data_IF_772673429780
#
_entry.id   IF_772673429780
#
_cell.length_a   1.000
_cell.length_b   1.000
_cell.length_c   1.000
_cell.angle_alpha   90.00
_cell.angle_beta   90.00
_cell.angle_gamma   90.00
#
_symmetry.space_group_name_H-M   'P 1'
#
loop_
_entity.id
_entity.type
_entity.pdbx_description
1 polymer ?
#
# COMPACT_ATOMS: atom_id res chain seq x y z
N UNK A 1 10.93 78.55 32.34
CA UNK A 1 11.87 77.20 32.58
C UNK A 1 10.72 75.98 32.91
N UNK A 2 10.69 75.23 31.65
CA UNK A 2 9.85 74.93 31.54
C UNK A 2 10.28 73.32 30.37
N UNK A 3 10.64 72.34 30.70
CA UNK A 3 11.19 71.50 29.95
C UNK A 3 9.79 70.05 29.04
N UNK A 4 9.41 70.17 28.03
CA UNK A 4 8.53 68.91 27.92
C UNK A 4 9.32 67.65 27.16
N UNK A 5 9.44 66.72 27.95
CA UNK A 5 10.09 65.35 27.98
C UNK A 5 8.83 64.97 26.95
N UNK A 6 9.59 64.69 25.49
CA UNK A 6 8.66 63.58 24.68
C UNK A 6 9.70 62.44 24.46
N UNK A 7 8.85 61.24 25.09
CA UNK A 7 9.22 59.73 25.16
C UNK A 7 9.03 59.14 23.71
N UNK A 8 10.26 59.36 23.08
CA UNK A 8 9.74 58.58 21.34
C UNK A 8 9.65 56.96 21.84
N UNK A 9 9.39 56.12 21.69
CA UNK A 9 8.93 54.82 22.18
C UNK A 9 9.45 54.07 20.41
N UNK A 10 10.57 53.61 20.64
CA UNK A 10 10.91 52.95 19.55
C UNK A 10 11.11 51.34 19.47
N UNK A 11 9.48 51.56 18.63
CA UNK A 11 9.75 50.10 18.47
C UNK A 11 10.22 49.35 17.79
N UNK A 12 10.96 48.02 18.47
CA UNK A 12 11.42 47.17 17.91
C UNK A 12 11.11 46.10 17.36
N UNK A 13 10.53 45.85 16.30
CA UNK A 13 10.08 45.37 14.92
C UNK A 13 11.43 43.99 14.72
N UNK A 14 11.23 43.45 15.59
CA UNK A 14 11.95 42.26 14.96
C UNK A 14 11.56 41.27 14.20
N UNK A 15 12.22 40.82 12.76
CA UNK A 15 11.59 40.16 12.41
C UNK A 15 11.37 38.70 12.62
N UNK A 16 10.08 37.81 12.69
CA UNK A 16 9.65 36.60 12.64
C UNK A 16 10.19 35.74 12.04
N UNK A 17 11.15 35.71 11.44
CA UNK A 17 11.93 34.53 10.89
C UNK A 17 11.14 32.60 11.25
N UNK A 18 9.68 32.61 11.20
CA UNK A 18 9.56 31.22 10.79
C UNK A 18 9.91 30.70 10.11
N UNK A 19 10.52 29.68 10.18
CA UNK A 19 11.10 28.70 9.20
C UNK A 19 9.86 27.81 8.84
N UNK A 20 9.37 27.93 7.86
CA UNK A 20 8.19 27.53 7.17
C UNK A 20 8.95 25.88 7.55
N UNK A 21 7.96 24.97 8.32
CA UNK A 21 8.20 23.51 8.86
C UNK A 21 7.48 22.35 7.59
N UNK A 22 8.11 21.68 7.15
CA UNK A 22 7.56 20.58 5.98
C UNK A 22 6.19 19.82 6.03
N UNK A 23 5.93 19.76 7.27
CA UNK A 23 4.59 19.49 7.65
C UNK A 23 4.85 19.61 9.12
N UNK A 24 3.55 19.99 9.84
CA UNK A 24 3.18 20.44 10.94
C UNK A 24 3.92 19.27 12.39
N UNK A 25 5.14 20.33 13.21
CA UNK A 25 5.61 19.74 13.92
C UNK A 25 4.48 19.58 15.00
N UNK A 26 3.96 19.34 15.15
CA UNK A 26 2.58 19.10 16.81
C UNK A 26 2.48 17.77 17.04
N UNK A 27 2.65 16.76 16.16
CA UNK A 27 2.57 15.21 16.60
C UNK A 27 4.28 14.68 17.02
N UNK A 28 5.14 15.80 16.86
CA UNK A 28 6.91 15.33 17.35
C UNK A 28 7.48 14.77 16.17
N UNK A 29 7.18 14.64 15.09
CA UNK A 29 8.26 14.34 14.21
C UNK A 29 8.23 16.05 13.53
N UNK A 30 9.88 15.55 13.42
CA UNK A 30 10.40 16.92 13.04
C UNK A 30 10.79 16.58 11.72
N UNK A 31 11.43 17.48 10.66
CA UNK A 31 11.93 17.05 9.00
C UNK A 31 13.12 16.64 9.10
N UNK A 32 14.06 16.95 9.99
CA UNK A 32 15.07 15.87 10.19
C UNK A 32 15.12 14.73 10.19
N UNK A 33 13.91 14.10 11.33
CA UNK A 33 13.29 12.55 11.32
C UNK A 33 13.07 11.75 10.17
N UNK A 34 12.18 13.01 9.32
CA UNK A 34 11.53 12.84 7.77
C UNK A 34 12.36 12.61 6.58
N UNK A 35 13.44 13.64 6.90
CA UNK A 35 14.83 13.43 6.17
C UNK A 35 15.71 11.85 6.16
N UNK A 36 15.79 11.36 7.15
CA UNK A 36 16.46 10.38 7.47
C UNK A 36 15.31 9.42 6.91
N UNK A 37 13.94 9.02 6.87
CA UNK A 37 13.17 8.27 6.50
C UNK A 37 13.77 8.31 4.96
N UNK A 38 13.50 9.21 4.32
CA UNK A 38 13.68 9.74 2.80
C UNK A 38 14.72 9.39 2.09
N UNK A 39 15.59 9.54 3.14
CA UNK A 39 17.13 9.40 2.44
C UNK A 39 17.33 8.08 2.98
N UNK A 40 16.95 7.11 3.38
CA UNK A 40 17.49 5.81 4.21
C UNK A 40 16.46 5.24 3.17
N UNK A 41 15.12 5.35 2.51
CA UNK A 41 13.98 4.55 1.38
C UNK A 41 15.06 4.96 0.01
N UNK A 42 15.32 6.43 -0.11
CA UNK A 42 15.88 6.45 -1.78
C UNK A 42 17.15 5.69 -1.85
N UNK A 43 17.87 5.45 -0.60
CA UNK A 43 19.38 4.58 -0.85
C UNK A 43 19.52 3.43 -0.81
N UNK A 44 18.25 2.76 -0.09
CA UNK A 44 18.19 1.67 -0.19
C UNK A 44 17.30 0.96 -2.11
N UNK A 45 16.63 1.83 -2.22
CA UNK A 45 15.92 2.18 -3.62
C UNK A 45 17.14 2.08 -4.41
N UNK A 46 18.12 2.54 -4.41
CA UNK A 46 19.02 3.01 -5.45
C UNK A 46 20.14 1.52 -5.73
N UNK A 47 20.13 0.90 -4.03
CA UNK A 47 20.99 -0.20 -4.38
C UNK A 47 20.10 -1.26 -4.57
N UNK A 48 18.81 -1.48 -4.61
CA UNK A 48 17.85 -2.36 -5.57
C UNK A 48 17.96 -2.28 -6.82
N UNK A 49 17.77 -0.85 -7.45
CA UNK A 49 18.25 -0.86 -9.34
C UNK A 49 19.23 -0.89 -9.81
N UNK A 50 20.52 -0.28 -9.24
CA UNK A 50 21.76 -0.94 -9.43
C UNK A 50 21.97 -2.40 -9.18
N UNK A 51 20.94 -3.28 -8.77
CA UNK A 51 21.41 -4.90 -8.44
C UNK A 51 22.77 -4.71 -7.21
N UNK A 52 22.59 -3.87 -6.60
CA UNK A 52 23.46 -4.24 -5.67
C UNK A 52 23.27 -4.57 -3.82
N UNK A 53 21.55 -4.86 -3.56
CA UNK A 53 21.25 -5.18 -2.33
C UNK A 53 21.50 -6.96 -2.69
N UNK A 54 22.37 -7.87 -1.83
CA UNK A 54 22.85 -9.05 -1.73
C UNK A 54 21.55 -10.19 -1.75
N UNK A 55 20.93 -11.15 -2.40
CA UNK A 55 19.86 -11.91 -2.06
C UNK A 55 20.50 -13.33 -0.93
N UNK A 56 19.82 -13.71 -0.15
CA UNK A 56 19.94 -14.71 0.59
C UNK A 56 19.82 -16.00 -0.31
N UNK A 57 18.98 -15.87 -1.03
CA UNK A 57 18.67 -17.44 -1.80
C UNK A 57 19.70 -17.56 -2.92
N UNK A 58 20.55 -16.62 -3.51
CA UNK A 58 21.99 -15.95 -4.41
C UNK A 58 21.83 -15.24 -5.09
N UNK A 59 22.99 -14.50 -5.25
CA UNK A 59 23.48 -13.30 -6.01
C UNK A 59 22.62 -12.25 -5.54
N UNK A 60 22.58 -11.33 -5.85
CA UNK A 60 21.85 -10.16 -5.86
C UNK A 60 20.39 -10.23 -6.58
N UNK A 61 19.28 -9.02 -5.62
CA UNK A 61 18.37 -8.97 -6.35
C UNK A 61 18.86 -7.91 -7.83
N UNK A 62 17.58 -8.42 -8.85
CA UNK A 62 17.77 -7.93 -10.13
C UNK A 62 18.00 -6.47 -9.85
N UNK A 63 18.15 -5.79 -11.20
CA UNK A 63 18.29 -4.21 -11.48
C UNK A 63 17.05 -3.95 -11.57
N UNK A 64 16.54 -2.95 -11.31
CA UNK A 64 15.73 -2.14 -11.82
C UNK A 64 15.33 -0.95 -12.99
N UNK A 65 14.54 -1.33 -13.72
CA UNK A 65 14.40 -0.35 -15.28
C UNK A 65 14.06 0.93 -14.50
N UNK A 66 12.91 1.66 -13.78
CA UNK A 66 12.46 2.56 -13.78
C UNK A 66 11.91 2.82 -12.07
N UNK A 67 12.88 2.10 -10.90
CA UNK A 67 12.46 2.62 -9.58
C UNK A 67 12.21 4.05 -9.69
N UNK A 68 10.79 4.55 -8.99
CA UNK A 68 10.75 5.76 -8.70
C UNK A 68 11.24 6.53 -7.41
N UNK A 69 11.87 7.32 -7.33
CA UNK A 69 12.12 7.99 -6.14
C UNK A 69 11.25 8.84 -5.12
N UNK A 70 11.41 7.84 -4.02
CA UNK A 70 10.39 8.56 -2.86
C UNK A 70 10.27 10.06 -2.49
N UNK A 71 8.90 10.86 -2.43
CA UNK A 71 8.98 11.77 -1.78
C UNK A 71 8.37 11.44 -0.33
N UNK A 72 8.64 12.58 1.05
CA UNK A 72 7.66 12.63 1.91
C UNK A 72 6.19 13.48 1.66
N UNK A 73 5.09 13.00 2.63
CA UNK A 73 3.50 12.91 2.41
C UNK A 73 2.81 13.60 3.71
N UNK A 74 2.60 14.66 3.83
CA UNK A 74 2.03 14.74 4.92
C UNK A 74 0.77 14.37 5.59
N UNK A 75 -0.10 13.81 4.68
CA UNK A 75 -1.21 13.49 4.94
C UNK A 75 -1.17 11.68 5.43
N UNK A 76 0.28 11.08 4.66
CA UNK A 76 0.47 10.02 5.08
C UNK A 76 1.13 9.76 6.28
N UNK A 77 2.15 11.23 6.12
CA UNK A 77 2.12 11.01 7.84
C UNK A 77 1.33 11.05 9.20
N UNK A 78 0.43 12.11 8.68
CA UNK A 78 -0.27 12.06 9.99
C UNK A 78 -1.73 10.34 10.17
N UNK A 79 -1.72 9.79 8.46
CA UNK A 79 -2.28 8.64 9.71
C UNK A 79 -1.60 7.35 9.92
N UNK A 80 -0.57 7.61 9.53
CA UNK A 80 0.31 6.78 10.19
C UNK A 80 0.73 6.95 11.56
N UNK A 81 0.77 8.11 11.90
CA UNK A 81 0.72 8.65 13.37
C UNK A 81 -0.47 8.29 14.15
N UNK A 82 -1.57 8.84 13.71
CA UNK A 82 -2.96 8.46 14.40
C UNK A 82 -3.22 7.02 14.51
N UNK A 83 -2.63 6.23 13.80
CA UNK A 83 -2.75 4.76 13.87
C UNK A 83 -0.97 4.47 15.49
N UNK A 84 -0.07 5.03 14.66
CA UNK A 84 0.73 4.45 15.39
C UNK A 84 0.93 5.35 17.60
N UNK A 85 -0.13 5.95 17.50
CA UNK A 85 -0.05 6.60 18.82
C UNK A 85 -1.14 5.52 19.61
N UNK A 86 -2.24 4.15 18.89
CA UNK A 86 -2.37 3.59 19.64
C UNK A 86 -1.51 2.43 20.24
N UNK A 87 -0.66 2.76 19.84
CA UNK A 87 0.98 1.15 20.44
C UNK A 87 0.81 0.06 20.29
N UNK A 88 -0.51 -0.63 18.75
CA UNK A 88 -0.58 -1.68 18.40
C UNK A 88 0.42 -2.33 17.76
N UNK A 89 1.66 -3.35 18.21
CA UNK A 89 2.65 -3.77 16.82
C UNK A 89 1.63 -4.96 16.06
N UNK A 90 0.68 -4.32 15.38
CA UNK A 90 -0.37 -5.38 14.18
C UNK A 90 -0.34 -4.45 13.12
N UNK A 91 -0.81 -4.33 11.81
CA UNK A 91 -1.08 -3.82 10.41
C UNK A 91 -2.89 -3.50 11.42
N UNK A 92 -3.62 -2.46 11.06
CA UNK A 92 -4.78 -2.06 10.86
C UNK A 92 -5.53 -2.76 9.75
N UNK A 93 -7.00 -2.38 9.15
CA UNK A 93 -7.58 -2.75 8.34
C UNK A 93 -6.62 -1.91 7.04
N UNK A 94 -6.69 -2.20 6.06
CA UNK A 94 -6.11 -1.64 4.43
C UNK A 94 -7.18 -0.32 4.32
N UNK A 95 -8.32 -0.05 4.56
CA UNK A 95 -9.65 0.85 4.36
C UNK A 95 -8.95 1.91 5.44
N UNK A 96 -8.66 1.75 6.82
CA UNK A 96 -8.03 2.68 7.97
C UNK A 96 -6.45 3.27 7.50
N UNK A 97 -6.05 3.06 6.35
CA UNK A 97 -5.02 3.46 5.52
C UNK A 97 -5.03 3.90 4.59
N UNK A 98 -5.97 4.52 4.23
CA UNK A 98 -6.20 4.56 2.85
C UNK A 98 -5.92 3.41 1.66
N UNK A 99 -6.18 2.31 1.95
CA UNK A 99 -4.97 1.62 0.99
C UNK A 99 -3.77 1.24 0.67
N UNK A 100 -3.32 2.20 1.32
CA UNK A 100 -1.49 2.44 1.34
C UNK A 100 -1.08 1.31 2.16
N UNK A 101 0.48 0.87 1.54
CA UNK A 101 1.17 -0.27 2.34
C UNK A 101 1.49 -0.04 3.48
N UNK A 102 2.41 -0.77 4.30
CA UNK A 102 2.19 -0.17 5.25
C UNK A 102 3.73 -1.37 6.00
N UNK A 103 4.76 -0.58 6.50
CA UNK A 103 5.75 -1.68 7.35
C UNK A 103 6.01 -0.70 9.17
N UNK A 104 5.58 -1.66 9.78
CA UNK A 104 6.01 -1.37 11.25
C UNK A 104 7.19 -1.71 11.69
N UNK A 105 7.79 -1.38 12.68
CA UNK A 105 9.19 -1.92 13.46
C UNK A 105 8.75 -1.63 14.81
N UNK A 106 9.47 -2.64 15.86
CA UNK A 106 9.03 -2.08 17.31
C UNK A 106 10.19 -2.62 18.04
N UNK A 107 11.07 -2.07 19.19
CA UNK A 107 11.91 -2.07 19.65
C UNK A 107 11.44 -1.80 21.37
N UNK A 108 11.97 -2.56 22.08
CA UNK A 108 11.75 -2.31 23.81
C UNK A 108 13.21 -1.72 24.37
N UNK A 109 13.55 -0.48 23.75
CA UNK A 109 14.31 0.66 23.62
C UNK A 109 13.48 2.11 24.07
N UNK A 110 13.14 1.80 25.61
CA UNK A 110 12.53 2.96 25.11
C UNK A 110 13.30 4.41 25.10
N UNK A 111 12.16 5.53 24.46
CA UNK A 111 12.74 6.81 24.61
C UNK A 111 14.15 7.01 23.17
N UNK A 112 14.25 5.87 22.13
CA UNK A 112 14.78 5.94 21.43
C UNK A 112 14.78 6.72 20.75
N UNK A 113 16.31 7.65 20.25
CA UNK A 113 16.28 8.73 19.51
C UNK A 113 14.94 8.29 17.89
N UNK A 114 14.28 9.88 17.64
CA UNK A 114 13.55 9.23 16.71
C UNK A 114 14.17 9.14 15.27
N UNK A 115 15.51 10.12 15.06
CA UNK A 115 16.57 9.98 13.99
C UNK A 115 17.18 8.37 13.85
N UNK A 116 17.57 7.79 15.04
CA UNK A 116 18.25 6.44 15.07
C UNK A 116 16.98 5.49 14.70
N UNK A 117 15.50 5.84 15.15
CA UNK A 117 14.19 4.37 15.32
C UNK A 117 14.22 4.48 14.29
N UNK A 118 13.99 5.73 13.29
CA UNK A 118 14.38 5.65 11.89
C UNK A 118 14.82 5.08 11.08
N UNK A 119 16.21 5.54 11.36
CA UNK A 119 17.35 4.58 10.70
C UNK A 119 17.49 3.11 10.89
N UNK A 120 17.16 2.91 11.90
CA UNK A 120 16.96 1.26 12.42
C UNK A 120 15.90 0.56 12.05
N UNK A 121 14.56 1.22 11.90
CA UNK A 121 13.43 0.79 11.22
C UNK A 121 13.68 0.09 9.56
N UNK A 122 13.93 0.72 8.91
CA UNK A 122 14.42 0.79 7.99
C UNK A 122 15.26 0.47 7.19
N UNK A 123 16.56 0.03 7.94
CA UNK A 123 17.76 -0.96 8.08
C UNK A 123 16.94 -2.43 8.77
N UNK A 124 16.32 -2.44 9.00
CA UNK A 124 15.55 -3.67 9.90
C UNK A 124 14.59 -4.35 8.59
N UNK A 125 13.94 -3.48 8.01
CA UNK A 125 12.81 -4.05 6.90
C UNK A 125 13.61 -4.68 5.90
N UNK A 126 14.86 -3.54 5.44
CA UNK A 126 15.74 -4.24 4.24
C UNK A 126 16.43 -5.54 4.39
N UNK A 127 17.02 -5.54 5.55
CA UNK A 127 17.82 -6.81 6.43
C UNK A 127 17.36 -8.13 6.08
N UNK A 128 15.76 -8.40 5.36
CA UNK A 128 15.02 -9.73 5.31
C UNK A 128 15.68 -9.80 3.83
N UNK A 129 16.02 -9.29 2.92
CA UNK A 129 16.77 -9.60 1.98
C UNK A 129 18.32 -10.12 1.98
N UNK A 130 18.51 -10.31 3.04
CA UNK A 130 19.99 -10.60 3.55
C UNK A 130 19.73 -11.94 4.53
N UNK A 131 18.97 -12.02 5.08
CA UNK A 131 18.88 -12.77 6.38
C UNK A 131 18.02 -14.17 5.70
N UNK A 132 16.43 -13.53 4.77
CA UNK A 132 15.63 -14.62 4.68
C UNK A 132 15.91 -14.87 2.87
N UNK A 133 15.81 -13.44 2.13
CA UNK A 133 15.74 -13.54 0.88
C UNK A 133 14.50 -13.80 0.27
N UNK A 134 14.56 -13.02 -1.20
CA UNK A 134 13.47 -12.93 -2.27
C UNK A 134 13.80 -13.72 -2.71
N UNK A 135 12.40 -14.21 -3.50
CA UNK A 135 12.08 -15.65 -4.57
C UNK A 135 12.92 -15.29 -5.98
N UNK A 136 13.48 -16.55 -6.41
CA UNK A 136 14.61 -16.43 -7.74
C UNK A 136 13.68 -15.67 -8.86
N UNK A 137 12.31 -16.11 -9.07
CA UNK A 137 11.33 -15.46 -10.30
C UNK A 137 11.17 -13.56 -9.86
N UNK A 138 11.52 -13.26 -8.71
CA UNK A 138 11.55 -12.25 -8.25
C UNK A 138 9.92 -11.56 -8.09
N UNK A 139 9.50 -12.63 -8.27
CA UNK A 139 7.79 -12.69 -7.55
C UNK A 139 7.37 -12.50 -6.52
N UNK A 140 6.86 -11.63 -6.05
CA UNK A 140 6.55 -11.71 -4.84
C UNK A 140 4.98 -12.45 -4.30
N UNK A 141 5.07 -13.40 -3.56
CA UNK A 141 4.36 -14.79 -3.04
C UNK A 141 3.73 -14.86 -1.79
N UNK A 142 3.38 -15.65 -1.41
CA UNK A 142 3.00 -15.50 -0.08
C UNK A 142 4.09 -15.67 0.93
N UNK A 143 4.95 -16.61 0.39
CA UNK A 143 6.90 -17.11 0.80
C UNK A 143 7.44 -15.96 1.01
N UNK A 144 7.26 -14.74 -0.10
CA UNK A 144 8.02 -13.51 0.53
C UNK A 144 7.12 -12.88 0.96
N UNK A 145 6.30 -12.61 1.17
CA UNK A 145 5.03 -11.67 2.33
C UNK A 145 5.51 -11.73 3.73
N UNK A 146 5.62 -13.35 4.06
CA UNK A 146 6.08 -13.95 5.32
C UNK A 146 7.75 -13.47 5.80
N UNK A 147 8.49 -13.59 4.41
CA UNK A 147 9.92 -13.78 4.64
C UNK A 147 10.46 -12.21 4.32
N UNK A 148 9.86 -12.17 3.23
CA UNK A 148 10.61 -10.15 3.13
C UNK A 148 9.72 -9.39 2.69
N UNK A 149 8.48 -9.02 3.24
CA UNK A 149 7.46 -8.12 3.10
C UNK A 149 7.47 -6.75 3.42
N UNK A 150 8.43 -6.67 3.89
CA UNK A 150 8.85 -5.45 4.28
C UNK A 150 9.94 -4.72 3.50
N UNK A 151 10.67 -5.61 2.99
CA UNK A 151 11.88 -5.26 2.19
C UNK A 151 11.28 -4.92 0.85
N UNK A 152 9.74 -6.20 0.23
CA UNK A 152 9.36 -5.58 -1.22
C UNK A 152 8.82 -3.95 -1.18
N UNK A 153 8.05 -3.83 -0.12
CA UNK A 153 7.22 -2.27 0.00
C UNK A 153 8.38 -1.35 0.22
N UNK A 154 9.82 -1.93 0.72
CA UNK A 154 10.80 -0.09 0.73
C UNK A 154 10.97 -0.03 -0.76
N UNK A 155 11.05 -1.29 -1.70
CA UNK A 155 11.78 -1.20 -3.01
C UNK A 155 10.88 -1.50 -4.00
N UNK A 156 9.27 -1.02 -3.70
CA UNK A 156 8.07 -1.43 -4.56
C UNK A 156 8.07 0.10 -5.55
N UNK A 157 8.17 -0.22 -6.67
CA UNK A 157 8.79 0.37 -7.91
C UNK A 157 7.45 1.99 -7.91
N UNK A 158 6.26 1.34 -7.50
CA UNK A 158 5.37 2.80 -7.79
C UNK A 158 4.87 3.46 -6.98
N UNK A 159 5.53 2.79 -5.35
CA UNK A 159 5.24 3.72 -4.43
C UNK A 159 6.48 4.64 -4.41
N UNK A 160 5.60 6.11 -4.40
CA UNK A 160 6.81 7.27 -4.76
C UNK A 160 6.46 8.65 -3.54
N UNK A 161 5.10 8.32 -2.58
CA UNK A 161 5.16 8.94 -1.32
C UNK A 161 5.46 8.10 -0.12
N UNK A 162 5.87 8.65 0.95
CA UNK A 162 5.60 8.00 2.08
C UNK A 162 5.44 9.26 3.17
N UNK A 163 4.72 8.27 4.20
CA UNK A 163 5.04 9.30 5.64
C UNK A 163 4.95 8.08 6.59
N UNK A 164 5.66 8.86 7.79
CA UNK A 164 6.26 7.81 8.63
C UNK A 164 5.91 8.48 10.30
N UNK A 165 5.61 7.54 10.81
CA UNK A 165 5.28 8.09 12.71
C UNK A 165 6.60 7.53 13.42
N UNK A 166 7.22 8.17 14.67
CA UNK A 166 8.38 7.49 15.79
C UNK A 166 7.86 8.00 16.72
N UNK A 167 6.89 6.81 17.98
CA UNK A 167 6.21 7.08 18.80
C UNK A 167 6.53 6.40 19.71
N UNK A 168 6.85 7.15 21.10
CA UNK A 168 7.49 6.18 22.46
C UNK A 168 6.50 5.82 22.99
N UNK A 169 6.11 4.12 23.23
CA UNK A 169 5.04 3.87 23.82
C UNK A 169 5.28 3.26 25.31
N UNK A 170 4.27 2.97 25.88
CA UNK A 170 4.45 2.08 26.72
C UNK A 170 5.59 1.07 27.20
N UNK A 171 6.59 1.58 27.28
CA UNK A 171 7.85 0.17 27.13
C UNK A 171 8.21 -0.45 25.84
N UNK A 172 8.10 0.41 24.74
CA UNK A 172 8.59 0.20 24.15
C UNK A 172 9.16 1.71 22.84
N UNK A 173 9.59 1.67 21.72
CA UNK A 173 9.65 2.56 20.78
C UNK A 173 9.16 1.70 19.43
N UNK A 174 7.89 2.52 19.19
CA UNK A 174 7.20 1.95 17.83
C UNK A 174 7.63 2.61 16.46
N UNK A 175 7.85 1.95 15.83
CA UNK A 175 7.94 3.28 14.22
C UNK A 175 6.62 2.42 12.99
N UNK A 176 6.59 3.57 12.57
CA UNK A 176 5.77 3.03 11.14
C UNK A 176 5.71 3.75 10.08
N UNK A 177 5.60 3.23 8.64
CA UNK A 177 5.66 4.05 7.72
C UNK A 177 4.50 3.32 6.80
N UNK A 178 3.44 4.33 5.89
CA UNK A 178 3.35 3.75 5.27
C UNK A 178 3.25 4.39 3.75
N UNK A 179 2.93 3.69 2.88
CA UNK A 179 3.59 3.76 1.42
C UNK A 179 2.09 4.24 0.25
N UNK A 180 2.38 5.40 -0.08
CA UNK A 180 0.85 5.58 -1.15
C UNK A 180 2.32 5.60 -2.48
N UNK A 181 1.32 4.69 -3.95
CA UNK A 181 0.73 3.91 -3.31
C UNK A 181 1.27 2.93 -2.78
N UNK A 182 0.04 2.09 -2.12
CA UNK A 182 0.78 0.61 -1.76
C UNK A 182 1.50 -0.15 -2.80
N UNK A 183 2.27 -0.83 -2.18
CA UNK A 183 3.07 -2.36 -2.70
C UNK A 183 2.51 -3.80 -2.19
N UNK A 184 3.45 -4.56 -1.99
CA UNK A 184 3.26 -5.86 -1.90
C UNK A 184 2.18 -6.50 -2.60
N UNK A 185 2.06 -6.49 -3.84
CA UNK A 185 0.64 -7.35 -4.79
C UNK A 185 0.90 -8.38 -5.22
N UNK A 186 0.29 -9.71 -4.54
CA UNK A 186 0.91 -10.74 -5.07
C UNK A 186 0.65 -11.62 -6.23
N UNK A 187 1.51 -11.56 -6.69
CA UNK A 187 1.83 -11.92 -7.93
C UNK A 187 2.79 -10.98 -9.39
N UNK A 188 2.96 -10.02 -8.31
CA UNK A 188 3.64 -9.02 -9.26
C UNK A 188 5.07 -8.98 -8.77
N UNK A 189 6.51 -8.31 -9.38
CA UNK A 189 7.48 -8.57 -8.98
C UNK A 189 7.46 -6.41 -7.83
N UNK A 190 8.15 -6.62 -7.21
CA UNK A 190 8.32 -5.06 -6.53
C UNK A 190 9.12 -4.19 -7.38
N UNK A 191 9.73 -4.51 -9.02
CA UNK A 191 9.39 -3.81 -9.70
C UNK A 191 10.44 -4.21 -11.28
N UNK A 192 9.67 -3.38 -12.43
CA UNK A 192 9.98 -3.64 -13.46
C UNK A 192 12.05 -4.51 -13.26
N UNK A 193 11.92 -5.58 -13.62
CA UNK A 193 13.56 -6.22 -13.76
C UNK A 193 13.99 -5.05 -15.46
N UNK A 194 15.36 -4.62 -15.28
CA UNK A 194 15.71 -4.20 -16.61
C UNK A 194 17.01 -3.27 -16.05
N UNK A 195 17.62 -2.31 -16.98
CA UNK A 195 18.95 -2.13 -16.94
C UNK A 195 18.24 -0.36 -16.30
N UNK A 196 18.92 0.15 -15.48
CA UNK A 196 18.49 1.66 -14.98
C UNK A 196 18.38 2.50 -15.77
N UNK A 197 17.43 3.29 -15.75
CA UNK A 197 17.55 4.75 -16.78
C UNK A 197 18.61 5.75 -16.93
N UNK A 198 18.68 5.62 -17.95
CA UNK A 198 19.72 6.59 -18.41
C UNK A 198 19.62 7.45 -19.26
N UNK A 199 18.11 8.05 -19.57
CA UNK A 199 17.30 9.40 -19.99
C UNK A 199 16.16 9.37 -19.00
N UNK A 200 15.70 10.37 -19.42
CA UNK A 200 14.12 10.67 -18.69
C UNK A 200 12.99 9.68 -19.55
N UNK A 201 13.22 9.41 -20.88
CA UNK A 201 12.41 8.60 -21.73
C UNK A 201 12.29 7.00 -21.16
N UNK A 202 13.52 6.27 -20.29
CA UNK A 202 13.67 5.31 -19.56
C UNK A 202 12.96 5.60 -18.92
N UNK A 203 12.30 5.86 -18.23
CA UNK A 203 11.32 6.59 -16.87
C UNK A 203 10.00 5.61 -17.01
N UNK A 204 9.57 6.09 -19.17
CA UNK A 204 8.33 5.70 -18.88
C UNK A 204 7.09 6.53 -18.08
N UNK A 205 7.41 7.76 -17.67
CA UNK A 205 6.22 8.34 -17.03
C UNK A 205 6.30 9.34 -17.23
N UNK A 206 5.21 9.92 -17.23
CA UNK A 206 4.96 11.74 -18.11
C UNK A 206 5.57 13.01 -17.14
N UNK A 207 6.52 13.64 -17.56
CA UNK A 207 7.39 14.76 -16.82
C UNK A 207 8.23 13.86 -15.66
N UNK A 208 8.63 12.92 -15.89
CA UNK A 208 9.85 12.09 -15.00
C UNK A 208 11.07 12.87 -15.64
N UNK A 209 12.22 13.00 -14.67
CA UNK A 209 13.43 13.06 -14.55
C UNK A 209 14.54 12.15 -14.30
N UNK A 210 15.25 11.55 -14.98
CA UNK A 210 16.06 10.65 -14.78
C UNK A 210 17.22 10.86 -13.72
N UNK A 211 17.57 10.53 -12.29
CA UNK A 211 18.43 10.76 -11.62
C UNK A 211 19.58 9.44 -11.86
N UNK A 212 20.22 9.77 -12.37
CA UNK A 212 21.43 8.36 -12.98
C UNK A 212 22.25 8.38 -12.32
N UNK A 213 22.69 8.76 -11.19
CA UNK A 213 23.76 8.74 -10.48
C UNK A 213 23.11 7.83 -9.17
N UNK A 214 21.56 8.05 -8.90
CA UNK A 214 21.06 7.49 -8.06
C UNK A 214 20.67 6.09 -8.68
N UNK A 215 20.44 6.28 -9.79
CA UNK A 215 19.54 4.89 -10.75
C UNK A 215 18.16 5.07 -10.41
N UNK A 216 17.40 5.99 -10.29
CA UNK A 216 16.31 6.80 -9.96
C UNK A 216 15.34 7.62 -10.65
N UNK A 217 14.38 7.02 -11.21
CA UNK A 217 13.02 8.02 -11.63
C UNK A 217 12.38 9.36 -10.53
N UNK A 218 12.65 10.31 -10.96
CA UNK A 218 11.99 11.49 -10.47
C UNK A 218 10.74 11.84 -11.12
N UNK A 219 9.32 11.53 -10.76
CA UNK A 219 8.39 11.72 -10.36
C UNK A 219 7.58 13.01 -10.42
N UNK A 220 7.16 13.30 -11.49
CA UNK A 220 6.75 15.02 -10.84
C UNK A 220 5.90 15.70 -10.27
N UNK A 221 6.25 16.75 -9.58
CA UNK A 221 5.81 16.72 -8.16
C UNK A 221 6.40 16.72 -6.97
N UNK A 222 7.82 15.66 -6.98
CA UNK A 222 9.12 15.42 -6.01
C UNK A 222 9.29 16.75 -5.31
N UNK A 223 9.04 16.74 -3.76
CA UNK A 223 9.30 17.71 -3.39
C UNK A 223 11.01 17.76 -2.88
N UNK A 224 11.75 17.92 -2.49
CA UNK A 224 12.97 17.50 -1.56
C UNK A 224 12.45 17.88 -0.18
N UNK A 225 12.64 16.82 1.14
CA UNK A 225 13.13 17.67 2.22
C UNK A 225 14.65 18.21 2.40
N UNK A 226 14.31 19.73 2.79
CA UNK A 226 15.13 20.38 2.78
C UNK A 226 16.88 19.50 3.39
N UNK A 227 17.73 19.13 2.50
CA UNK A 227 18.62 18.52 3.58
C UNK A 227 19.01 19.30 4.27
N UNK A 228 19.34 18.82 6.07
CA UNK A 228 20.15 19.13 6.92
C UNK A 228 21.45 19.62 6.42
N UNK A 229 22.10 20.64 6.62
CA UNK A 229 23.41 20.65 5.65
C UNK A 229 24.39 19.90 6.46
N UNK A 230 25.03 18.90 5.73
CA UNK A 230 26.23 18.14 5.83
C UNK A 230 27.43 19.01 6.45
N UNK A 231 27.49 19.31 7.89
CA UNK A 231 28.84 19.76 8.16
C UNK A 231 29.62 19.36 7.43
N UNK A 232 30.57 19.70 6.77
CA UNK A 232 31.96 19.31 6.04
C UNK A 232 32.67 19.86 7.22
N UNK A 233 33.20 18.59 8.14
CA UNK A 233 34.05 18.83 9.11
C UNK A 233 35.71 19.53 8.74
N UNK A 234 35.61 20.76 8.34
CA UNK A 234 36.97 21.19 8.34
C UNK A 234 37.85 21.17 9.92
N UNK A 235 38.69 20.05 9.23
CA UNK A 235 39.48 20.11 11.19
C UNK A 235 40.46 21.09 11.35
N UNK A 236 39.63 21.60 12.13
CA UNK A 236 40.16 22.45 13.63
C UNK A 236 40.31 21.87 14.77
N UNK A 237 41.65 21.77 15.06
CA UNK A 237 42.38 21.53 16.40
C UNK A 237 42.14 22.20 17.48
N UNK A 238 40.86 21.85 18.08
CA UNK A 238 41.36 22.26 19.71
C UNK A 238 40.97 22.18 20.44
N UNK A 239 40.89 21.72 21.96
CA UNK A 239 41.93 21.07 23.22
C UNK A 239 40.39 20.96 24.00
N UNK A 240 40.42 19.72 24.46
CA UNK A 240 39.58 19.45 25.70
C UNK A 240 39.03 20.10 26.72
N UNK A 241 37.77 19.55 27.02
CA UNK A 241 37.51 19.77 28.64
C UNK A 241 36.88 18.39 29.12
N UNK A 242 37.16 18.39 30.37
CA UNK A 242 36.42 16.71 31.09
C UNK A 242 35.37 16.90 31.67
N UNK A 243 34.49 15.82 32.20
CA UNK A 243 33.97 15.29 33.22
C UNK A 243 31.85 15.90 33.16
N UNK A 244 31.66 15.35 33.77
CA UNK A 244 31.15 14.41 34.78
C UNK A 244 30.52 13.04 34.50
N UNK A 245 30.61 11.74 35.25
CA UNK A 245 29.79 10.56 35.10
C UNK A 245 28.55 10.73 36.15
N UNK A 246 27.62 10.18 35.80
CA UNK A 246 26.74 9.09 36.86
C UNK A 246 25.89 8.04 36.50
N UNK A 247 25.77 7.31 36.84
CA UNK A 247 24.90 5.97 36.67
C UNK A 247 23.94 5.68 37.66
N UNK A 248 23.22 5.57 37.14
CA UNK A 248 22.05 4.29 38.54
C UNK A 248 21.73 2.62 37.26
N UNK A 249 21.70 2.33 38.71
CA UNK A 249 21.65 0.50 37.95
C UNK A 249 20.54 -0.41 38.23
N UNK A 250 19.56 -0.86 37.48
CA UNK A 250 18.71 -2.31 37.07
C UNK A 250 17.56 -2.13 38.36
N UNK A 251 17.08 -2.75 37.26
CA UNK A 251 15.68 -3.55 38.01
C UNK A 251 14.92 -4.23 36.55
N UNK A 252 14.79 -5.42 36.53
CA UNK A 252 14.82 -6.88 35.47
C UNK A 252 13.14 -7.13 35.77
N UNK A 253 12.46 -6.74 34.90
CA UNK A 253 11.07 -7.57 35.06
C UNK A 253 10.97 -8.23 33.43
N UNK A 254 10.41 -9.28 33.31
CA UNK A 254 9.98 -9.79 31.61
C UNK A 254 8.32 -9.37 31.75
N UNK A 255 8.36 -9.56 30.14
CA UNK A 255 6.99 -9.17 29.62
C UNK A 255 6.04 -9.40 29.81
N UNK A 256 4.78 -8.65 30.13
CA UNK A 256 3.16 -9.80 30.03
C UNK A 256 2.33 -9.64 28.65
N UNK A 257 2.25 -10.42 28.30
CA UNK A 257 0.97 -10.11 26.73
C UNK A 257 -0.25 -10.13 27.33
N UNK A 258 -1.49 -10.04 26.30
CA UNK A 258 -3.02 -9.99 26.26
C UNK A 258 -3.12 -8.32 26.57
N UNK A 259 -3.99 -7.62 25.69
CA UNK A 259 -4.94 -7.07 25.95
C UNK A 259 -6.10 -6.37 24.17
N UNK A 260 -7.16 -6.97 24.07
CA UNK A 260 -7.52 -7.09 22.81
C UNK A 260 -8.42 -5.67 22.21
N UNK A 261 -8.24 -5.65 21.21
CA UNK A 261 -8.87 -4.20 20.22
C UNK A 261 -10.11 -3.66 20.51
N UNK A 262 -10.05 -2.63 20.64
CA UNK A 262 -11.76 -1.64 20.47
C UNK A 262 -12.25 -1.69 19.23
N UNK A 263 -13.72 -2.13 19.17
CA UNK A 263 -14.29 -2.37 17.97
C UNK A 263 -13.92 -1.14 17.04
N UNK A 264 -13.43 -1.53 15.77
CA UNK A 264 -13.17 -0.64 14.30
C UNK A 264 -15.24 -1.40 13.59
N UNK A 265 -15.70 -0.41 13.50
CA UNK A 265 -17.36 -0.35 12.83
C UNK A 265 -16.95 -0.68 11.47
N UNK A 266 -17.16 -2.19 10.68
CA UNK A 266 -16.59 -2.63 9.29
C UNK A 266 -18.05 -2.34 8.67
N UNK A 267 -17.11 -1.27 7.43
CA UNK A 267 -18.02 -1.07 6.10
C UNK A 267 -19.06 -1.94 5.35
N UNK A 268 -18.26 -3.30 5.90
CA UNK A 268 -19.05 -4.55 5.32
C UNK A 268 -19.66 -5.80 6.12
N UNK A 269 -20.52 -5.10 6.58
CA UNK A 269 -21.15 -5.84 7.90
C UNK A 269 -22.58 -5.97 7.41
N UNK A 270 -23.11 -7.89 8.05
CA UNK A 270 -24.27 -8.34 7.38
C UNK A 270 -24.79 -8.78 8.80
N UNK A 271 -25.58 -8.01 9.62
CA UNK A 271 -26.14 -8.56 11.25
C UNK A 271 -26.99 -9.38 10.67
N UNK A 272 -27.86 -9.41 9.56
CA UNK A 272 -28.92 -10.67 9.41
C UNK A 272 -28.87 -11.80 9.27
N UNK A 273 -27.52 -12.09 8.47
CA UNK A 273 -26.82 -13.50 8.09
C UNK A 273 -25.63 -14.10 9.17
N UNK A 274 -26.42 -14.98 9.59
CA UNK A 274 -25.78 -16.32 10.48
C UNK A 274 -25.56 -17.27 9.62
N UNK A 275 -24.60 -16.86 8.12
CA UNK A 275 -23.81 -18.06 7.78
C UNK A 275 -22.41 -18.96 7.27
N UNK A 276 -21.74 -17.78 8.41
CA UNK A 276 -20.61 -18.23 8.89
C UNK A 276 -19.50 -17.56 7.81
N UNK A 277 -19.92 -16.26 7.32
CA UNK A 277 -19.41 -14.83 7.19
C UNK A 277 -19.57 -14.18 8.17
N UNK A 278 -18.08 -13.53 8.37
CA UNK A 278 -17.71 -12.64 9.10
C UNK A 278 -17.19 -11.26 8.63
N UNK A 279 -17.67 -10.42 9.84
CA UNK A 279 -17.65 -8.92 9.22
C UNK A 279 -16.05 -8.92 8.75
N UNK A 280 -14.73 -9.32 9.13
CA UNK A 280 -13.15 -9.63 8.99
C UNK A 280 -13.30 -10.23 7.36
N UNK A 281 -13.87 -11.26 7.47
CA UNK A 281 -14.10 -11.94 6.17
C UNK A 281 -14.49 -10.99 4.71
N UNK A 282 -15.73 -10.33 5.28
CA UNK A 282 -16.62 -9.65 4.33
C UNK A 282 -15.65 -8.34 3.76
N UNK A 283 -14.94 -7.62 4.59
CA UNK A 283 -13.99 -6.86 4.56
C UNK A 283 -12.84 -7.00 3.71
N UNK A 284 -12.26 -8.62 4.42
CA UNK A 284 -11.37 -8.52 3.54
C UNK A 284 -11.35 -9.20 1.71
N UNK A 285 -12.39 -9.32 1.55
CA UNK A 285 -12.98 -9.36 0.05
C UNK A 285 -13.32 -7.98 -0.32
N UNK A 286 -14.18 -7.12 0.59
CA UNK A 286 -14.38 -6.02 -0.37
C UNK A 286 -12.95 -4.98 -0.58
N UNK A 287 -12.31 -5.24 0.23
CA UNK A 287 -11.16 -4.27 0.26
C UNK A 287 -10.10 -4.79 -0.98
N UNK A 288 -9.74 -6.17 -0.82
CA UNK A 288 -9.12 -6.92 -1.79
C UNK A 288 -9.04 -6.57 -3.42
N UNK A 289 -10.56 -6.54 -3.57
CA UNK A 289 -11.01 -6.11 -4.99
C UNK A 289 -10.88 -4.34 -5.23
N UNK A 290 -11.60 -3.72 -4.35
CA UNK A 290 -11.36 -2.40 -4.42
C UNK A 290 -9.50 -1.81 -4.76
N UNK A 291 -8.93 -2.40 -4.00
CA UNK A 291 -7.20 -2.74 -3.74
C UNK A 291 -7.04 -2.69 -5.78
N UNK A 292 -7.45 -3.66 -6.01
CA UNK A 292 -7.35 -4.14 -7.43
C UNK A 292 -7.54 -3.42 -8.52
N UNK A 293 -8.97 -2.66 -8.19
CA UNK A 293 -9.62 -1.89 -9.22
C UNK A 293 -9.29 -0.60 -9.00
N UNK A 294 -8.14 -0.21 -7.74
CA UNK A 294 -7.72 0.79 -8.07
C UNK A 294 -5.92 0.71 -8.72
N UNK A 295 -5.56 -0.37 -8.77
CA UNK A 295 -4.41 -0.55 -9.22
C UNK A 295 -4.60 -0.56 -11.17
N UNK A 296 -5.52 -1.28 -11.26
CA UNK A 296 -6.13 -1.41 -12.83
C UNK A 296 -6.38 0.60 -12.99
N UNK A 297 -7.28 0.92 -12.85
CA UNK A 297 -7.87 2.01 -12.97
C UNK A 297 -6.20 3.63 -12.83
N UNK A 298 -5.26 3.20 -12.06
CA UNK A 298 -4.75 4.07 -12.24
C UNK A 298 -3.58 4.09 -13.00
N UNK A 299 -3.57 2.64 -13.40
CA UNK A 299 -2.49 1.99 -15.04
C UNK A 299 -1.23 1.56 -14.07
N UNK A 300 -1.33 1.05 -13.13
CA UNK A 300 0.06 0.32 -12.80
C UNK A 300 -0.41 -1.49 -12.06
N UNK A 301 -1.77 -1.78 -12.70
CA UNK A 301 -1.48 -3.44 -12.80
C UNK A 301 -0.58 -3.72 -14.22
N UNK A 302 0.24 -4.47 -13.66
CA UNK A 302 1.46 -5.20 -14.60
C UNK A 302 0.53 -6.13 -15.62
N UNK A 303 0.75 -5.85 -17.02
CA UNK A 303 0.23 -7.04 -17.62
C UNK A 303 1.16 -7.89 -18.54
N UNK A 304 0.71 -9.48 -18.47
CA UNK A 304 1.64 -10.15 -19.24
C UNK A 304 2.00 -10.52 -20.77
N UNK A 305 1.21 -9.66 -21.51
CA UNK A 305 1.03 -8.96 -23.20
C UNK A 305 2.02 -8.34 -23.24
N UNK A 306 2.57 -7.00 -21.65
CA UNK A 306 3.67 -6.20 -21.95
C UNK A 306 2.82 -4.96 -21.35
N UNK A 307 3.69 -4.40 -20.25
CA UNK A 307 3.19 -3.10 -19.83
C UNK A 307 2.61 -3.31 -18.82
N UNK A 308 1.54 -2.42 -18.50
CA UNK A 308 0.52 -2.19 -17.92
C UNK A 308 -0.76 -2.25 -18.50
N UNK A 309 -1.87 -2.71 -17.36
CA UNK A 309 -3.26 -2.78 -18.06
C UNK A 309 -3.47 -1.51 -18.35
N UNK A 310 -4.66 -0.55 -19.60
CA UNK A 310 -4.55 0.48 -19.63
C UNK A 310 -5.41 0.87 -18.21
N UNK A 311 -5.31 2.25 -18.05
CA UNK A 311 -5.87 3.07 -17.09
C UNK A 311 -7.45 3.33 -17.35
N UNK A 312 -8.38 3.09 -16.44
CA UNK A 312 -9.93 3.49 -16.34
C UNK A 312 -10.24 4.69 -16.37
N UNK A 313 -11.34 5.14 -16.57
CA UNK A 313 -11.90 6.53 -16.65
C UNK A 313 -12.77 6.53 -15.78
N UNK A 314 -13.58 5.45 -15.22
CA UNK A 314 -14.44 5.90 -14.47
C UNK A 314 -14.79 4.19 -13.44
N UNK A 315 -13.53 3.61 -13.70
CA UNK A 315 -13.89 2.28 -12.28
C UNK A 315 -14.48 2.39 -11.37
N UNK A 316 -15.47 1.45 -11.12
CA UNK A 316 -16.48 1.99 -10.10
C UNK A 316 -15.64 1.18 -8.93
N UNK A 317 -15.95 2.17 -7.39
CA UNK A 317 -15.85 1.42 -6.21
C UNK A 317 -16.89 0.39 -5.96
N UNK A 318 -16.65 -1.02 -5.38
CA UNK A 318 -17.56 -1.62 -4.62
C UNK A 318 -17.76 -1.58 -3.23
N UNK A 319 -19.21 -1.61 -3.15
CA UNK A 319 -19.60 -1.55 -2.09
C UNK A 319 -20.32 -3.23 -1.67
N UNK A 320 -20.56 -3.50 -0.36
CA UNK A 320 -20.59 -5.29 0.09
C UNK A 320 -22.37 -5.07 -0.01
N UNK A 321 -22.88 -6.13 -0.15
CA UNK A 321 -24.32 -6.70 -0.30
C UNK A 321 -24.96 -7.93 -0.07
N UNK A 322 -25.42 -7.79 1.47
CA UNK A 322 -26.02 -8.97 1.92
C UNK A 322 -26.96 -9.55 0.89
N UNK A 323 -27.93 -9.02 0.52
CA UNK A 323 -28.52 -9.90 -0.66
C UNK A 323 -28.03 -10.75 -0.90
N UNK A 324 -26.57 -10.56 -1.96
CA UNK A 324 -25.85 -10.63 -3.37
C UNK A 324 -25.04 -12.18 -2.48
N UNK A 325 -24.84 -11.77 -0.81
CA UNK A 325 -23.52 -12.97 0.07
C UNK A 325 -24.68 -13.86 0.50
N UNK A 326 -26.30 -13.40 1.03
CA UNK A 326 -26.93 -14.58 1.03
C UNK A 326 -27.01 -16.33 0.09
N UNK A 327 -27.17 -15.54 -1.39
CA UNK A 327 -27.33 -16.35 -2.63
C UNK A 327 -25.83 -16.70 -3.14
N UNK A 328 -25.06 -16.48 -2.70
CA UNK A 328 -23.34 -16.91 -2.81
C UNK A 328 -23.38 -18.21 -2.18
N UNK A 329 -23.52 -18.15 -0.85
CA UNK A 329 -23.12 -18.99 0.25
C UNK A 329 -23.93 -19.94 0.17
N UNK A 330 -25.43 -20.07 -0.75
CA UNK A 330 -25.67 -21.06 -0.81
C UNK A 330 -25.34 -21.67 -1.72
N UNK A 331 -24.95 -21.20 -3.18
CA UNK A 331 -24.49 -21.84 -4.49
C UNK A 331 -23.07 -22.02 -3.84
N UNK A 332 -22.07 -21.73 -3.31
CA UNK A 332 -20.93 -22.03 -2.32
C UNK A 332 -20.89 -23.12 -1.68
N UNK A 333 -22.02 -23.35 -0.83
CA UNK A 333 -22.38 -24.22 0.31
C UNK A 333 -23.04 -25.65 -0.66
N UNK A 334 -23.03 -26.16 -2.04
CA UNK A 334 -23.43 -26.77 -2.85
C UNK A 334 -21.94 -27.94 -3.11
N UNK A 335 -20.95 -27.13 -2.71
CA UNK A 335 -19.33 -27.44 -3.07
C UNK A 335 -19.23 -28.09 -4.55
N UNK A 336 -20.33 -27.61 -5.52
CA UNK A 336 -20.20 -28.00 -7.15
C UNK A 336 -19.54 -26.57 -7.99
N UNK A 337 -18.67 -26.39 -8.53
CA UNK A 337 -18.57 -26.05 -9.49
C UNK A 337 -19.50 -25.96 -10.82
N UNK A 338 -19.82 -24.38 -10.70
CA UNK A 338 -20.66 -24.33 -12.45
C UNK A 338 -21.69 -22.92 -12.18
N UNK A 339 -22.65 -23.37 -12.89
CA UNK A 339 -24.16 -22.34 -12.90
C UNK A 339 -24.84 -22.38 -11.67
N UNK A 340 -24.93 -20.84 -11.44
CA UNK A 340 -25.73 -20.19 -10.64
C UNK A 340 -27.21 -19.88 -11.09
N UNK A 341 -27.95 -20.12 -11.32
CA UNK A 341 -29.51 -20.00 -11.54
C UNK A 341 -30.01 -18.79 -10.87
N UNK A 342 -29.71 -18.35 -10.11
CA UNK A 342 -30.23 -17.43 -9.22
C UNK A 342 -29.42 -15.89 -9.89
N UNK A 343 -28.24 -15.99 -9.68
CA UNK A 343 -27.06 -14.81 -10.41
C UNK A 343 -27.33 -14.40 -11.26
N UNK A 344 -27.70 -15.98 -12.41
CA UNK A 344 -27.64 -15.44 -13.90
C UNK A 344 -29.52 -15.09 -14.28
N UNK A 345 -30.12 -15.52 -13.42
CA UNK A 345 -31.28 -14.99 -13.51
C UNK A 345 -31.55 -13.55 -13.33
N UNK A 346 -30.56 -12.76 -12.14
CA UNK A 346 -30.46 -11.83 -11.53
C UNK A 346 -29.48 -10.87 -12.58
N UNK A 347 -28.97 -11.40 -13.35
CA UNK A 347 -27.86 -10.78 -14.07
C UNK A 347 -26.81 -10.72 -13.33
N UNK A 348 -26.06 -11.50 -12.20
CA UNK A 348 -24.84 -10.92 -11.60
C UNK A 348 -23.75 -12.06 -12.08
N UNK A 349 -22.83 -11.11 -12.09
CA UNK A 349 -21.28 -11.74 -12.55
C UNK A 349 -21.05 -12.92 -11.40
N UNK A 350 -20.18 -14.17 -11.22
CA UNK A 350 -19.36 -14.97 -10.46
C UNK A 350 -18.14 -15.36 -10.72
N UNK A 351 -17.72 -15.36 -9.79
CA UNK A 351 -15.93 -16.33 -9.57
C UNK A 351 -16.23 -16.77 -8.62
N UNK A 352 -15.33 -18.00 -9.00
CA UNK A 352 -15.25 -19.38 -7.65
C UNK A 352 -13.58 -19.66 -8.08
N UNK A 353 -13.00 -20.29 -6.82
CA UNK A 353 -11.69 -20.62 -6.65
C UNK A 353 -11.74 -22.02 -5.87
N UNK A 354 -11.20 -22.81 -6.26
CA UNK A 354 -10.71 -23.68 -4.99
C UNK A 354 -9.44 -23.38 -4.52
N UNK A 355 -9.39 -23.90 -2.98
CA UNK A 355 -7.74 -23.86 -2.73
C UNK A 355 -7.80 -25.36 -1.62
N UNK A 356 -6.34 -25.98 -1.62
CA UNK A 356 -6.33 -26.78 -0.64
C UNK A 356 -7.24 -26.33 0.93
N UNK A 357 -7.36 -27.79 1.50
CA UNK A 357 -8.29 -27.14 3.03
C UNK A 357 -7.67 -25.85 3.77
N UNK A 358 -8.17 -25.04 3.92
CA UNK A 358 -7.58 -23.16 4.44
C UNK A 358 -9.13 -23.37 5.43
N UNK A 359 -8.42 -23.89 7.11
CA UNK A 359 -9.63 -23.60 7.91
C UNK A 359 -9.80 -21.99 8.42
N UNK A 360 -9.01 -21.34 7.56
CA UNK A 360 -8.68 -19.74 8.06
C UNK A 360 -9.48 -18.76 7.09
N UNK A 361 -10.72 -18.39 7.12
CA UNK A 361 -11.86 -17.80 6.33
C UNK A 361 -11.02 -16.60 5.43
N UNK A 362 -10.48 -15.81 6.54
CA UNK A 362 -9.76 -14.32 5.67
C UNK A 362 -8.40 -14.87 4.79
N UNK A 363 -7.90 -15.90 5.60
CA UNK A 363 -6.78 -15.62 4.67
C UNK A 363 -7.06 -16.77 2.83
N UNK A 364 -7.96 -17.40 2.93
CA UNK A 364 -8.98 -17.90 1.73
C UNK A 364 -9.41 -17.18 1.03
N UNK A 365 -10.59 -15.86 1.58
CA UNK A 365 -10.76 -15.07 1.10
C UNK A 365 -9.49 -13.91 0.05
N UNK A 366 -8.92 -14.04 0.85
CA UNK A 366 -7.28 -12.79 0.11
C UNK A 366 -6.55 -13.94 -0.84
N UNK A 367 -6.29 -15.46 -0.65
CA UNK A 367 -6.05 -16.27 -1.97
C UNK A 367 -6.79 -16.31 -3.19
N UNK A 368 -8.40 -16.81 -2.38
CA UNK A 368 -9.10 -16.64 -4.13
C UNK A 368 -8.68 -15.31 -4.85
N UNK A 369 -9.02 -14.13 -3.88
CA UNK A 369 -9.30 -13.01 -4.73
C UNK A 369 -7.90 -12.15 -5.41
N UNK A 370 -6.85 -12.82 -5.02
CA UNK A 370 -5.51 -13.06 -5.70
C UNK A 370 -5.22 -14.16 -6.57
N UNK A 371 -5.94 -15.08 -7.05
CA UNK A 371 -5.93 -16.04 -7.60
C UNK A 371 -6.50 -15.55 -8.97
N UNK A 372 -8.02 -14.76 -8.57
CA UNK A 372 -8.43 -14.27 -9.99
C UNK A 372 -7.80 -12.95 -10.34
N UNK A 373 -7.39 -12.21 -9.86
CA UNK A 373 -5.96 -11.10 -10.06
C UNK A 373 -5.20 -11.21 -10.79
N UNK A 374 -4.50 -12.78 -10.69
CA UNK A 374 -3.22 -13.25 -10.98
C UNK A 374 -3.46 -13.68 -12.56
N UNK A 375 -4.70 -13.95 -13.19
CA UNK A 375 -4.81 -13.98 -14.23
C UNK A 375 -4.45 -12.71 -15.79
N UNK A 376 -3.94 -11.38 -15.08
CA UNK A 376 -3.69 -10.09 -15.91
C UNK A 376 -1.98 -10.31 -15.99
N UNK A 377 -1.46 -11.09 -15.17
CA UNK A 377 -0.02 -11.07 -14.85
C UNK A 377 0.38 -12.13 -15.20
N UNK A 378 -0.15 -13.69 -15.02
CA UNK A 378 0.26 -14.50 -15.58
C UNK A 378 -0.12 -15.24 -16.90
N UNK A 379 -1.25 -14.60 -17.29
CA UNK A 379 -1.80 -14.57 -18.64
C UNK A 379 -2.35 -13.60 -19.52
N UNK A 380 -2.85 -12.14 -19.43
CA UNK A 380 -2.76 -10.73 -19.75
C UNK A 380 -3.71 -10.65 -20.50
N UNK A 381 -4.15 -9.72 -20.70
CA UNK A 381 -5.69 -8.73 -21.36
C UNK A 381 -5.21 -7.94 -22.81
N UNK A 382 -5.60 -8.20 -23.83
CA UNK A 382 -5.60 -7.45 -24.71
C UNK A 382 -5.63 -5.58 -24.48
N UNK A 383 -4.28 -5.02 -24.78
CA UNK A 383 -4.54 -3.47 -24.62
C UNK A 383 -5.74 -2.73 -25.37
N UNK A 384 -6.62 -3.26 -26.12
CA UNK A 384 -7.61 -2.86 -26.56
C UNK A 384 -9.09 -3.01 -25.21
N UNK A 385 -8.59 -3.45 -24.24
CA UNK A 385 -9.61 -4.08 -22.90
C UNK A 385 -10.33 -5.05 -23.76
N UNK A 386 -10.76 -5.14 -24.71
CA UNK A 386 -12.49 -6.11 -25.21
C UNK A 386 -12.46 -7.17 -24.59
N UNK A 387 -13.37 -7.87 -24.09
CA UNK A 387 -13.66 -8.75 -23.84
C UNK A 387 -14.46 -9.75 -24.96
N UNK A 388 -13.50 -10.50 -25.22
CA UNK A 388 -14.12 -11.47 -26.74
C UNK A 388 -14.20 -13.10 -26.05
N UNK A 389 -14.56 -13.71 -27.10
CA UNK A 389 -14.63 -15.19 -26.91
C UNK A 389 -13.18 -15.56 -26.30
N UNK A 390 -12.39 -14.61 -26.82
CA UNK A 390 -10.44 -15.48 -26.50
C UNK A 390 -10.30 -15.76 -24.63
N UNK A 391 -11.15 -14.65 -23.87
CA UNK A 391 -10.57 -15.12 -22.60
C UNK A 391 -11.25 -16.18 -22.27
N UNK A 392 -12.35 -16.37 -22.37
CA UNK A 392 -12.90 -18.41 -21.91
C UNK A 392 -11.56 -19.25 -21.91
N UNK A 393 -11.17 -19.34 -23.46
CA UNK A 393 -10.05 -19.63 -23.78
C UNK A 393 -8.95 -19.90 -23.25
N UNK A 394 -8.51 -18.45 -22.69
CA UNK A 394 -7.41 -18.52 -22.48
C UNK A 394 -7.31 -18.22 -20.39
N UNK A 395 -8.54 -18.53 -20.11
CA UNK A 395 -8.81 -18.01 -18.09
C UNK A 395 -8.52 -16.53 -17.81
N UNK A 396 -9.31 -16.01 -18.56
CA UNK A 396 -9.15 -14.26 -17.87
C UNK A 396 -10.10 -13.97 -18.08
N UNK A 397 -11.43 -14.64 -16.99
CA UNK A 397 -12.54 -14.95 -17.25
C UNK A 397 -12.98 -14.12 -15.54
N UNK A 398 -11.92 -14.25 -14.83
CA UNK A 398 -12.52 -13.86 -12.99
C UNK A 398 -11.40 -12.60 -12.51
N UNK A 399 -10.44 -12.35 -13.49
CA UNK A 399 -10.17 -10.78 -13.97
C UNK A 399 -10.92 -9.76 -14.26
N UNK A 400 -11.55 -10.50 -15.28
CA UNK A 400 -12.22 -9.54 -16.41
C UNK A 400 -13.34 -9.53 -15.24
N UNK A 401 -14.14 -10.14 -14.70
CA UNK A 401 -15.07 -9.86 -13.60
C UNK A 401 -14.80 -9.06 -12.49
N UNK A 402 -13.93 -9.22 -12.25
CA UNK A 402 -13.21 -8.91 -10.72
C UNK A 402 -13.34 -7.46 -11.24
N UNK A 403 -12.21 -6.68 -12.60
CA UNK A 403 -11.89 -5.46 -13.14
C UNK A 403 -13.31 -4.46 -14.08
N UNK A 404 -14.64 -5.27 -13.78
CA UNK A 404 -15.59 -4.80 -14.75
C UNK A 404 -16.15 -3.83 -13.89
N UNK A 405 -16.15 -2.81 -15.00
CA UNK A 405 -16.36 -1.26 -14.75
C UNK A 405 -17.77 -1.10 -13.49
N UNK A 406 -19.17 -1.31 -14.17
CA UNK A 406 -20.12 -1.39 -13.42
C UNK A 406 -20.44 -2.32 -12.46
N UNK A 407 -19.49 -2.73 -12.11
CA UNK A 407 -20.07 -4.18 -11.03
C UNK A 407 -19.18 -3.21 -9.77
N UNK A 408 -20.64 -2.95 -8.80
CA UNK A 408 -20.12 -1.86 -7.93
C UNK A 408 -20.74 -2.27 -6.47
N UNK A 409 -21.53 -3.48 -6.49
CA UNK A 409 -22.15 -4.28 -5.49
C UNK A 409 -21.44 -5.56 -5.35
N UNK A 410 -21.24 -6.54 -4.66
CA UNK A 410 -20.05 -7.67 -4.15
C UNK A 410 -20.88 -8.41 -3.03
N UNK A 411 -21.39 -9.86 -2.85
CA UNK A 411 -21.42 -10.67 -1.84
C UNK A 411 -20.39 -12.23 -2.14
N UNK A 412 -19.89 -12.13 -1.09
CA UNK A 412 -19.01 -13.16 -1.02
C UNK A 412 -18.90 -14.51 -0.43
N UNK A 413 -18.62 -15.54 -0.52
CA UNK A 413 -18.63 -16.68 0.93
C UNK A 413 -17.45 -17.42 0.47
N UNK A 414 -16.69 -18.30 2.09
CA UNK A 414 -15.60 -19.14 1.81
C UNK A 414 -16.51 -20.41 2.72
N UNK A 415 -16.55 -21.16 1.87
CA UNK A 415 -16.87 -22.53 2.58
C UNK A 415 -16.07 -23.74 2.34
N UNK A 416 -16.52 -24.59 3.65
CA UNK A 416 -15.25 -25.76 3.62
C UNK A 416 -16.06 -26.85 2.80
N UNK A 417 -15.75 -27.14 2.08
CA UNK A 417 -15.91 -28.65 1.22
C UNK A 417 -15.71 -30.09 2.06
N UNK A 418 -15.97 -30.53 2.46
CA UNK A 418 -15.91 -31.81 3.19
C UNK A 418 -15.01 -32.12 4.20
N UNK A 419 -14.13 -30.97 4.61
CA UNK A 419 -13.05 -30.70 5.02
C UNK A 419 -11.82 -31.13 3.88
N UNK A 420 -11.74 -31.25 2.68
CA UNK A 420 -11.35 -31.79 1.88
C UNK A 420 -10.34 -30.35 1.20
N UNK A 421 -11.12 -29.48 0.82
CA UNK A 421 -11.08 -28.12 -0.18
C UNK A 421 -11.75 -27.34 0.67
N UNK A 422 -11.58 -25.99 0.06
CA UNK A 422 -11.94 -24.94 0.40
C UNK A 422 -12.57 -23.86 -0.70
N UNK A 423 -13.57 -23.90 -0.57
CA UNK A 423 -14.70 -22.75 -1.60
C UNK A 423 -14.25 -21.54 -1.69
N UNK A 424 -13.98 -20.65 -2.72
CA UNK A 424 -14.03 -19.03 -2.48
C UNK A 424 -14.90 -18.68 -3.42
N UNK A 425 -15.74 -18.36 -3.26
CA UNK A 425 -16.68 -17.44 -4.26
C UNK A 425 -17.33 -15.80 -4.03
N UNK A 426 -17.32 -15.43 -5.00
CA UNK A 426 -18.34 -14.17 -5.23
C UNK A 426 -19.03 -13.81 -5.74
N UNK A 427 -20.27 -13.07 -5.70
CA UNK A 427 -21.05 -12.46 -7.16
C UNK A 427 -20.82 -10.77 -7.03
N UNK A 428 -21.64 -10.71 -8.09
CA UNK A 428 -21.10 -9.35 -8.76
C UNK A 428 -22.52 -8.57 -9.38
N UNK A 429 -22.92 -7.61 -8.74
CA UNK A 429 -23.85 -6.53 -9.25
C UNK A 429 -23.67 -5.20 -9.38
N UNK A 430 -23.84 -4.40 -10.46
CA UNK A 430 -24.32 -5.80 -12.01
C UNK A 430 -23.70 -6.56 -12.14
N UNK A 431 -23.44 -7.43 -13.00
CA UNK A 431 -23.28 -8.68 -13.88
C UNK A 431 -21.97 -7.98 -14.53
N UNK A 432 -20.80 -8.52 -15.24
CA UNK A 432 -19.61 -8.48 -16.23
C UNK A 432 -19.75 -9.07 -17.61
N UNK A 433 -18.50 -9.32 -18.04
CA UNK A 433 -18.70 -10.41 -18.77
C UNK A 433 -19.27 -10.45 -19.95
N UNK A 434 -19.42 -9.15 -21.06
CA UNK A 434 -20.39 -8.70 -22.22
C UNK A 434 -19.67 -9.15 -22.98
N UNK A 435 -19.80 -9.72 -23.77
CA UNK A 435 -18.88 -10.33 -25.38
C UNK A 435 -19.21 -8.79 -26.14
N UNK A 436 -17.90 -8.57 -26.49
CA UNK A 436 -17.41 -7.58 -27.38
C UNK A 436 -17.68 -6.11 -26.44
N UNK A 437 -18.14 -6.21 -25.31
CA UNK A 437 -17.82 -5.21 -24.59
C UNK A 437 -16.42 -4.29 -24.34
N UNK A 438 -15.89 -3.81 -24.00
CA UNK A 438 -14.49 -3.39 -22.65
C UNK A 438 -15.08 -3.50 -21.23
N UNK A 439 -14.22 -4.10 -21.01
CA UNK A 439 -14.11 -4.75 -19.67
C UNK A 439 -14.38 -2.81 -18.58
N UNK A 440 -13.38 -2.15 -18.98
CA UNK A 440 -13.62 -0.92 -18.61
C UNK A 440 -13.39 0.04 -19.27
N UNK A 441 -13.96 1.17 -19.07
CA UNK A 441 -13.42 2.46 -20.49
C UNK A 441 -12.09 2.87 -20.15
N UNK A 442 -10.98 2.75 -21.29
CA UNK A 442 -9.83 3.28 -21.27
C UNK A 442 -9.93 4.45 -21.02
N UNK A 443 -9.08 5.55 -20.24
CA UNK A 443 -8.66 6.74 -20.07
C UNK A 443 -8.02 7.13 -19.00
N UNK A 444 -8.19 8.67 -18.90
CA UNK A 444 -7.21 8.55 -17.29
C UNK A 444 -8.37 8.73 -16.06
N UNK A 445 -7.95 8.52 -14.91
CA UNK A 445 -8.93 8.12 -13.70
C UNK A 445 -9.40 9.25 -13.48
N UNK A 446 -10.48 9.50 -12.43
CA UNK A 446 -11.40 10.45 -11.87
C UNK A 446 -10.63 11.10 -11.27
N UNK A 447 -10.71 12.67 -11.55
CA UNK A 447 -9.77 13.43 -11.00
C UNK A 447 -11.23 14.78 -9.74
N UNK A 448 -12.13 14.47 -10.85
CA UNK A 448 -13.31 15.63 -10.58
C UNK A 448 -15.03 14.38 -10.28
N UNK A 449 -15.97 14.79 -9.66
CA UNK A 449 -17.14 14.13 -9.87
C UNK A 449 -17.98 13.93 -10.87
N UNK A 450 -17.64 14.83 -11.72
CA UNK A 450 -18.14 14.79 -12.99
C UNK A 450 -17.04 13.81 -14.33
N UNK A 451 -16.36 13.79 -14.00
CA UNK A 451 -15.27 12.10 -14.49
C UNK A 451 -15.99 11.11 -14.35
N UNK A 452 -17.00 10.37 -13.45
CA UNK A 452 -17.53 9.69 -13.07
C UNK A 452 -18.85 9.34 -14.19
N UNK A 453 -19.30 10.41 -14.39
CA UNK A 453 -20.72 10.28 -15.66
C UNK A 453 -21.69 9.40 -15.03
N UNK A 454 -21.55 9.18 -13.59
CA UNK A 454 -23.04 8.85 -12.94
C UNK A 454 -23.38 9.73 -12.07
N UNK A 455 -24.58 9.65 -12.19
CA UNK A 455 -25.60 10.48 -11.14
C UNK A 455 -25.59 10.53 -10.09
N UNK A 456 -25.27 11.85 -9.27
CA UNK A 456 -24.79 11.41 -7.50
C UNK A 456 -23.47 10.44 -7.14
N UNK A 457 -22.89 9.78 -8.61
CA UNK A 457 -21.59 9.49 -7.95
C UNK A 457 -20.29 10.60 -7.10
N UNK A 458 -19.12 10.16 -6.63
CA UNK A 458 -18.45 11.11 -6.30
C UNK A 458 -16.97 10.43 -6.70
N UNK A 459 -15.88 10.94 -7.10
CA UNK A 459 -14.69 9.78 -7.28
C UNK A 459 -13.79 10.42 -6.12
N UNK A 460 -13.18 9.08 -5.53
CA UNK A 460 -12.40 9.37 -4.72
C UNK A 460 -11.08 9.51 -5.20
N UNK A 461 -10.45 10.22 -5.74
CA UNK A 461 -9.22 11.05 -6.28
C UNK A 461 -8.01 9.77 -5.83
N UNK A 462 -8.03 9.81 -4.47
CA UNK A 462 -6.94 8.60 -3.75
C UNK A 462 -7.00 7.42 -4.24
N UNK A 463 -8.17 7.10 -4.54
CA UNK A 463 -8.40 5.65 -4.89
C UNK A 463 -8.35 5.39 -6.73
N UNK A 464 -8.44 6.46 -7.29
CA UNK A 464 -8.82 6.44 -8.91
C UNK A 464 -10.59 5.69 -9.01
N UNK A 465 -11.20 5.48 -8.10
CA UNK A 465 -12.16 4.90 -7.98
C UNK A 465 -13.73 5.97 -8.09
N UNK A 466 -14.84 5.37 -8.62
CA UNK A 466 -15.96 6.49 -8.62
C UNK A 466 -16.76 5.92 -7.50
N UNK A 467 -17.42 6.30 -6.80
CA UNK A 467 -18.25 6.01 -5.65
C UNK A 467 -19.88 6.09 -6.01
N UNK A 468 -20.56 5.07 -5.79
CA UNK A 468 -22.09 5.79 -6.21
C UNK A 468 -22.67 5.92 -5.10
N UNK A 469 -23.71 6.94 -5.16
CA UNK A 469 -24.64 7.43 -3.80
C UNK A 469 -24.64 6.28 -2.88
#
# INVERSE_FOLDING_TARGET
MLILLVTVCLGLLTPSWVTATYCPPDNGMTDEVRAVFVYQHNHYRSLAARGQLKNKLGGYVPKAARMKKVSYDCEVEKNMMEYAKKCIVKHNPEADRNYWGQNLWATGARNMSKTHAAESAVAGWISEVWTHGFPKNYIFSEEAWRMAGHFSEVVWQESDKIGCAVVWCPGMTFVGCEYNPGGNWPGYAPYEIGDPCTTDADCQCKGCVCSRDEALCIPPGYVPLHTVPTTTTTTTTTKKPTTTTTTPTTTTTKPLYIGESPDIKSTASCPGLNNGMTDEVREMFLNRHNNYRSLIASGRAMNKLGGFAPKAARMMKMSYDCDVEANVVEWAGSCMFGYNSVAQKNRWGTNMHSLSFTPNKTKAAAEGVDAWFSELYKIGVPQDNVFTNDFFTRGTTEYSQLAWQTSNKIGCAVVSCWNAWTAVACEYNPGGLKLSHTIYDIGDPCTTNEDCQCAGCVCSKNEALCVAP
#
